data_IF_081207338691
#
_entry.id   IF_081207338691
#
_cell.length_a   1.000
_cell.length_b   1.000
_cell.length_c   1.000
_cell.angle_alpha   90.00
_cell.angle_beta   90.00
_cell.angle_gamma   90.00
#
_symmetry.space_group_name_H-M   'P 1'
#
loop_
_entity.id
_entity.type
_entity.pdbx_description
1 polymer ?
#
# COMPACT_ATOMS: atom_id res chain seq x y z
N UNK A 1 -63.72 -37.63 36.25
CA UNK A 1 -62.62 -38.07 35.67
C UNK A 1 -61.77 -36.84 34.43
N UNK A 2 -60.34 -36.44 34.56
CA UNK A 2 -59.87 -35.81 33.98
C UNK A 2 -59.46 -36.03 32.50
N UNK A 3 -59.52 -35.40 31.74
CA UNK A 3 -58.62 -33.94 31.03
C UNK A 3 -59.30 -32.54 30.73
N UNK A 4 -58.79 -31.33 30.90
CA UNK A 4 -59.22 -30.52 29.89
C UNK A 4 -57.68 -30.08 29.26
N UNK A 5 -58.01 -30.32 28.34
CA UNK A 5 -56.45 -29.96 27.05
C UNK A 5 -56.78 -28.36 26.51
N UNK A 6 -56.00 -27.98 27.60
CA UNK A 6 -56.03 -25.80 27.42
C UNK A 6 -54.53 -26.15 26.48
N UNK A 7 -55.30 -25.60 25.58
CA UNK A 7 -54.53 -25.06 24.10
C UNK A 7 -54.24 -23.19 24.59
N UNK A 8 -52.97 -23.26 25.30
CA UNK A 8 -52.26 -22.20 25.89
C UNK A 8 -51.53 -21.72 24.52
N UNK A 9 -52.09 -20.00 24.29
CA UNK A 9 -51.63 -19.20 23.23
C UNK A 9 -50.31 -19.71 23.20
N UNK A 10 -49.06 -20.07 22.67
CA UNK A 10 -47.54 -19.83 22.61
C UNK A 10 -46.98 -20.16 20.58
N UNK A 11 -47.67 -19.41 19.69
CA UNK A 11 -47.44 -19.34 18.22
C UNK A 11 -47.00 -17.97 17.95
N UNK A 12 -46.80 -17.36 18.60
CA UNK A 12 -46.65 -16.06 17.43
C UNK A 12 -44.54 -15.22 18.44
N UNK A 13 -44.64 -15.50 19.36
CA UNK A 13 -43.48 -15.51 20.25
C UNK A 13 -41.92 -16.18 19.48
N UNK A 14 -42.28 -17.54 18.79
CA UNK A 14 -42.01 -18.77 18.69
C UNK A 14 -41.24 -18.17 17.27
N UNK A 15 -41.65 -17.11 16.44
CA UNK A 15 -41.54 -16.76 14.92
C UNK A 15 -40.31 -16.20 14.90
N UNK A 16 -40.40 -15.30 16.01
CA UNK A 16 -39.32 -14.04 16.12
C UNK A 16 -37.70 -14.56 16.21
N UNK A 17 -37.45 -15.84 17.32
CA UNK A 17 -36.15 -16.39 17.55
C UNK A 17 -36.11 -17.03 16.08
N UNK A 18 -36.26 -16.85 15.31
CA UNK A 18 -35.70 -17.82 13.84
C UNK A 18 -35.17 -17.13 13.10
N UNK A 19 -35.01 -16.08 12.79
CA UNK A 19 -34.54 -15.06 12.47
C UNK A 19 -33.61 -14.39 12.54
N UNK A 20 -32.71 -14.74 13.87
CA UNK A 20 -31.91 -13.83 14.39
C UNK A 20 -30.47 -14.80 14.18
N UNK A 21 -30.25 -15.63 13.65
CA UNK A 21 -29.10 -16.73 13.31
C UNK A 21 -28.49 -16.09 11.59
N UNK A 22 -29.52 -15.52 11.01
CA UNK A 22 -29.19 -14.81 9.39
C UNK A 22 -28.14 -13.68 9.66
N UNK A 23 -28.08 -13.04 10.39
CA UNK A 23 -27.15 -11.64 10.49
C UNK A 23 -25.43 -12.03 10.80
N UNK A 24 -25.54 -13.36 11.12
CA UNK A 24 -23.71 -13.81 11.63
C UNK A 24 -22.69 -13.88 10.47
N UNK A 25 -23.81 -14.60 9.29
CA UNK A 25 -22.88 -14.41 8.18
C UNK A 25 -22.63 -13.13 7.27
N UNK A 26 -23.14 -12.17 7.64
CA UNK A 26 -23.24 -10.54 6.71
C UNK A 26 -21.71 -10.03 7.55
N UNK A 27 -20.87 -10.33 8.81
CA UNK A 27 -20.18 -9.72 9.34
C UNK A 27 -18.54 -10.38 8.51
N UNK A 28 -18.50 -11.57 8.21
CA UNK A 28 -17.35 -12.59 7.60
C UNK A 28 -17.44 -11.94 6.14
N UNK A 29 -18.43 -11.77 5.41
CA UNK A 29 -18.46 -11.14 3.87
C UNK A 29 -17.56 -10.11 4.00
N UNK A 30 -18.53 -8.75 4.71
CA UNK A 30 -17.56 -7.88 4.92
C UNK A 30 -16.53 -7.46 5.40
N UNK A 31 -15.44 -8.33 6.71
CA UNK A 31 -14.04 -8.06 6.71
C UNK A 31 -13.45 -9.03 5.64
N UNK A 32 -13.99 -10.04 4.84
CA UNK A 32 -13.22 -10.78 3.48
C UNK A 32 -12.88 -9.52 2.34
N UNK A 33 -14.06 -8.79 2.20
CA UNK A 33 -14.28 -7.63 1.05
C UNK A 33 -13.48 -6.36 1.20
N UNK A 34 -13.16 -6.24 2.85
CA UNK A 34 -12.61 -4.87 2.83
C UNK A 34 -11.02 -5.57 3.13
N UNK A 35 -10.86 -6.77 3.19
CA UNK A 35 -9.38 -7.18 3.05
C UNK A 35 -8.81 -7.34 1.16
N UNK A 36 -9.44 -7.46 0.67
CA UNK A 36 -9.26 -7.70 -0.10
C UNK A 36 -8.90 -6.20 -1.37
N UNK A 37 -9.97 -5.41 -0.72
CA UNK A 37 -10.14 -4.09 -0.98
C UNK A 37 -8.43 -3.07 -0.75
N UNK A 38 -8.36 -3.30 0.46
CA UNK A 38 -6.91 -2.95 0.47
C UNK A 38 -5.71 -3.59 -0.01
N UNK A 39 -5.92 -4.90 -0.43
CA UNK A 39 -5.18 -5.52 -1.31
C UNK A 39 -4.70 -5.35 -2.44
N UNK A 40 -5.67 -4.40 -3.24
CA UNK A 40 -5.98 -3.97 -4.75
C UNK A 40 -5.16 -2.80 -4.56
N UNK A 41 -5.69 -1.62 -3.35
CA UNK A 41 -4.69 -0.95 -3.04
C UNK A 41 -3.75 -0.99 -3.09
N UNK A 42 -3.04 -1.74 -2.47
CA UNK A 42 -1.39 -2.12 -2.43
C UNK A 42 -0.71 -2.20 -3.47
N UNK A 43 -1.93 -3.26 -4.21
CA UNK A 43 -1.20 -3.20 -6.07
C UNK A 43 -1.24 -1.82 -6.91
N UNK A 44 -2.76 -1.14 -6.78
CA UNK A 44 -2.42 0.34 -7.07
C UNK A 44 -1.06 1.28 -6.90
N UNK A 45 -0.89 1.10 -5.70
CA UNK A 45 0.37 2.30 -5.29
C UNK A 45 1.32 1.77 -5.90
N UNK A 46 1.96 0.39 -5.57
CA UNK A 46 2.93 -0.72 -6.76
C UNK A 46 2.99 -0.07 -7.66
N UNK A 47 2.27 -0.40 -8.52
CA UNK A 47 1.87 -0.08 -10.10
C UNK A 47 2.50 0.94 -9.98
N UNK A 48 1.84 2.37 -9.11
CA UNK A 48 2.10 3.48 -9.59
C UNK A 48 3.44 3.81 -9.06
N UNK A 49 4.06 3.77 -8.41
CA UNK A 49 5.37 4.07 -8.49
C UNK A 49 6.58 2.85 -8.62
N UNK A 50 6.17 1.89 -9.09
CA UNK A 50 6.72 0.80 -10.36
C UNK A 50 7.46 1.62 -11.72
N UNK A 51 6.00 2.43 -12.19
CA UNK A 51 5.99 2.95 -13.45
C UNK A 51 6.72 4.17 -13.15
N UNK A 52 7.36 4.55 -12.32
CA UNK A 52 8.37 5.59 -12.07
C UNK A 52 9.76 5.06 -11.85
N UNK A 53 10.15 3.99 -12.10
CA UNK A 53 11.14 3.66 -11.90
C UNK A 53 12.23 3.72 -13.19
N UNK A 54 11.89 3.60 -14.23
CA UNK A 54 12.51 4.01 -15.78
C UNK A 54 13.18 5.25 -15.43
N UNK A 55 11.90 6.23 -15.31
CA UNK A 55 12.62 7.52 -14.92
C UNK A 55 13.23 8.17 -14.07
N UNK A 56 13.17 7.47 -12.72
CA UNK A 56 14.40 7.77 -11.42
C UNK A 56 15.95 7.24 -12.75
N UNK A 57 15.62 6.16 -12.81
CA UNK A 57 17.35 5.88 -13.91
C UNK A 57 17.62 6.80 -15.11
N UNK A 58 16.37 7.26 -15.70
CA UNK A 58 16.55 8.26 -16.54
C UNK A 58 17.37 9.62 -15.63
N UNK A 59 16.49 10.23 -14.67
CA UNK A 59 16.92 11.32 -14.44
C UNK A 59 18.75 11.00 -13.48
N UNK A 60 18.99 9.79 -12.88
CA UNK A 60 20.19 9.01 -12.27
C UNK A 60 21.26 9.65 -13.29
N UNK A 61 21.07 9.12 -14.38
CA UNK A 61 21.79 9.24 -15.70
C UNK A 61 22.17 10.80 -16.57
N UNK A 62 21.13 11.68 -16.42
CA UNK A 62 20.97 13.07 -16.96
C UNK A 62 22.39 13.56 -15.51
N UNK A 63 21.69 13.68 -14.16
CA UNK A 63 22.44 14.19 -12.97
C UNK A 63 23.87 13.63 -13.17
N UNK A 64 24.25 12.75 -13.55
CA UNK A 64 25.69 12.09 -13.29
C UNK A 64 26.45 12.83 -14.43
N UNK A 65 25.66 13.21 -15.99
CA UNK A 65 26.28 13.63 -16.79
C UNK A 65 26.52 15.23 -16.61
N UNK A 66 25.48 15.54 -15.79
CA UNK A 66 25.77 17.17 -14.83
C UNK A 66 27.34 16.90 -14.38
N UNK A 67 27.49 15.91 -13.20
CA UNK A 67 28.50 15.78 -12.11
C UNK A 67 29.91 15.99 -13.13
N UNK A 68 29.94 14.87 -14.23
CA UNK A 68 31.27 14.69 -14.99
C UNK A 68 31.68 16.09 -15.69
N UNK A 69 30.28 17.05 -15.74
CA UNK A 69 31.43 18.23 -16.62
C UNK A 69 31.62 19.15 -15.29
N UNK A 70 31.05 19.09 -13.87
CA UNK A 70 31.62 20.07 -12.90
C UNK A 70 33.17 19.58 -12.70
N UNK A 71 33.78 20.71 -13.35
CA UNK A 71 35.11 20.78 -12.17
C UNK A 71 35.58 20.54 -11.01
N UNK A 72 34.27 21.48 -10.33
CA UNK A 72 34.72 21.90 -9.23
C UNK A 72 34.04 20.98 -7.76
N UNK A 73 34.86 20.66 -6.75
CA UNK A 73 34.48 20.52 -5.78
C UNK A 73 33.61 21.41 -4.34
N UNK A 74 32.42 22.00 -5.42
CA UNK A 74 31.89 22.76 -4.30
C UNK A 74 31.02 22.56 -4.14
N UNK A 75 29.70 23.64 -3.78
CA UNK A 75 28.33 23.20 -3.25
C UNK A 75 27.67 22.01 -3.81
N UNK A 76 27.83 22.86 -5.11
CA UNK A 76 26.84 22.20 -6.40
C UNK A 76 26.99 20.71 -6.32
N UNK A 77 28.34 20.61 -6.50
CA UNK A 77 28.82 18.96 -6.75
C UNK A 77 28.01 18.21 -5.98
N UNK A 78 28.12 18.37 -4.39
CA UNK A 78 27.28 17.70 -3.21
C UNK A 78 26.21 17.73 -3.16
N UNK A 79 25.26 18.42 -3.87
CA UNK A 79 24.18 18.41 -4.68
C UNK A 79 23.35 17.98 -5.56
N UNK A 80 24.34 17.37 -6.46
CA UNK A 80 23.82 16.63 -7.50
C UNK A 80 24.27 14.96 -6.87
N UNK A 81 25.43 14.67 -5.98
CA UNK A 81 25.85 13.52 -5.33
C UNK A 81 24.34 12.76 -4.61
N UNK A 82 23.96 13.93 -3.85
CA UNK A 82 22.43 13.94 -2.61
C UNK A 82 21.39 13.09 -3.83
N UNK A 83 21.54 14.14 -4.51
CA UNK A 83 19.46 13.90 -5.20
C UNK A 83 20.32 12.64 -6.45
N UNK A 84 21.42 12.05 -6.52
CA UNK A 84 21.59 10.69 -7.30
C UNK A 84 21.43 9.82 -6.62
N UNK A 85 22.23 9.94 -5.12
CA UNK A 85 21.98 8.89 -3.98
C UNK A 85 20.24 8.75 -3.45
N UNK A 86 19.48 10.07 -3.30
CA UNK A 86 18.03 9.96 -3.43
C UNK A 86 17.28 9.29 -4.28
N UNK A 87 17.56 9.53 -5.84
CA UNK A 87 16.91 8.73 -6.54
C UNK A 87 17.47 7.07 -6.59
N UNK A 88 18.73 6.74 -6.26
CA UNK A 88 18.95 5.63 -6.44
C UNK A 88 18.13 4.72 -4.99
N UNK A 89 18.03 5.53 -3.75
CA UNK A 89 17.54 5.15 -2.42
C UNK A 89 16.26 4.56 -2.78
N UNK A 90 15.48 5.54 -3.36
CA UNK A 90 13.72 5.23 -3.85
C UNK A 90 13.71 4.35 -4.61
N UNK A 91 14.53 3.52 -5.48
CA UNK A 91 15.12 2.64 -6.07
C UNK A 91 14.82 1.43 -5.57
N UNK A 92 16.06 1.13 -4.63
CA UNK A 92 16.05 0.31 -4.09
C UNK A 92 14.66 -0.19 -3.07
N UNK A 93 14.21 1.21 -2.03
CA UNK A 93 13.35 0.73 -1.51
C UNK A 93 11.96 -0.08 -1.68
N UNK A 94 11.42 0.09 -3.09
CA UNK A 94 10.41 -0.40 -3.98
C UNK A 94 11.19 -1.87 -4.25
N UNK A 95 12.59 -1.94 -4.16
CA UNK A 95 13.04 -3.66 -4.89
C UNK A 95 13.21 -4.10 -3.19
N UNK A 96 13.44 -3.57 -2.26
CA UNK A 96 13.41 -4.08 -1.18
C UNK A 96 12.01 -4.71 -0.26
N UNK A 97 10.88 -3.58 -0.77
CA UNK A 97 9.55 -3.81 -0.01
C UNK A 97 8.98 -5.21 -1.06
N UNK A 98 9.25 -5.29 -2.22
CA UNK A 98 8.61 -6.21 -3.29
C UNK A 98 9.60 -7.25 -3.01
N UNK A 99 10.71 -7.71 -1.99
CA UNK A 99 11.47 -8.58 -1.41
C UNK A 99 10.74 -9.49 -0.29
N UNK A 100 10.10 -8.58 0.08
CA UNK A 100 9.34 -8.88 1.83
C UNK A 100 8.11 -8.45 1.52
N UNK A 101 7.54 -8.29 0.66
CA UNK A 101 5.81 -8.26 0.63
C UNK A 101 5.56 -9.65 -0.03
N UNK A 102 4.53 -10.37 0.78
CA UNK A 102 3.80 -11.58 0.64
C UNK A 102 2.13 -11.02 0.32
N UNK A 103 2.21 -11.71 -1.45
CA UNK A 103 1.04 -11.59 -1.83
C UNK A 103 -0.02 -12.40 -1.86
N UNK A 104 0.08 -13.56 -1.31
CA UNK A 104 -1.00 -14.53 -0.75
C UNK A 104 -0.92 -14.26 0.72
N UNK A 105 -2.54 -14.83 0.86
CA UNK A 105 -2.68 -14.87 2.60
C UNK A 105 -1.88 -15.44 3.67
N UNK A 106 -1.23 -14.54 4.18
CA UNK A 106 -0.50 -14.70 5.39
C UNK A 106 -1.53 -15.42 6.85
N UNK A 107 -2.34 -15.37 6.91
CA UNK A 107 -3.15 -15.66 8.05
C UNK A 107 -4.29 -16.60 7.26
N UNK A 108 -4.52 -17.77 8.13
CA UNK A 108 -6.00 -18.62 7.96
C UNK A 108 -7.07 -17.27 8.94
N UNK A 109 -6.61 -16.74 9.89
CA UNK A 109 -7.65 -15.61 10.76
C UNK A 109 -7.60 -14.17 9.41
N UNK A 110 -8.49 -13.61 9.19
CA UNK A 110 -8.63 -12.55 8.41
C UNK A 110 -8.34 -11.32 9.15
N UNK A 111 -8.13 -10.86 10.04
CA UNK A 111 -7.97 -9.98 10.99
C UNK A 111 -6.98 -9.45 11.31
N UNK A 112 -5.92 -10.89 11.23
CA UNK A 112 -4.29 -10.65 10.98
C UNK A 112 -3.96 -10.66 9.97
N UNK A 113 -4.72 -11.60 8.72
CA UNK A 113 -3.89 -11.16 7.76
C UNK A 113 -4.32 -9.56 6.77
N UNK A 114 -5.21 -8.89 7.29
CA UNK A 114 -5.93 -7.55 6.67
C UNK A 114 -5.07 -6.75 7.63
N UNK A 115 -4.41 -6.68 8.91
CA UNK A 115 -3.58 -6.19 9.40
C UNK A 115 -2.45 -6.10 9.25
N UNK A 116 -1.60 -7.53 8.73
CA UNK A 116 -0.24 -7.30 7.48
C UNK A 116 -0.53 -6.50 6.68
N UNK A 117 -1.71 -6.81 5.77
CA UNK A 117 -1.87 -5.64 4.45
C UNK A 117 -1.76 -4.23 4.85
N UNK A 118 -2.69 -3.91 5.84
CA UNK A 118 -2.63 -2.25 6.41
C UNK A 118 -1.41 -1.91 6.31
N UNK A 119 -0.25 -2.70 7.31
CA UNK A 119 1.02 -2.34 7.69
C UNK A 119 2.35 -1.71 5.81
N UNK A 120 1.45 -2.91 5.18
CA UNK A 120 2.24 -3.28 3.67
C UNK A 120 1.97 -1.80 2.85
N UNK A 121 0.60 -1.43 3.35
CA UNK A 121 -0.02 -0.30 2.61
C UNK A 121 0.82 0.87 2.88
N UNK A 122 0.63 0.72 4.25
CA UNK A 122 1.39 2.26 4.76
C UNK A 122 3.42 2.08 3.87
N UNK A 123 3.61 1.19 4.50
CA UNK A 123 5.07 0.96 3.66
C UNK A 123 5.48 1.38 2.60
N UNK A 124 4.27 0.63 1.81
CA UNK A 124 4.19 1.54 -0.30
C UNK A 124 4.13 2.41 -0.76
N UNK A 125 3.23 3.15 0.45
CA UNK A 125 2.89 4.51 0.32
C UNK A 125 3.94 5.65 0.62
N UNK A 126 4.80 5.17 1.66
CA UNK A 126 5.98 5.65 2.30
C UNK A 126 7.33 5.44 0.73
N UNK A 127 7.39 4.46 0.35
CA UNK A 127 7.91 4.17 -0.81
C UNK A 127 7.58 5.21 -1.81
N UNK A 128 6.14 5.31 -2.53
CA UNK A 128 5.87 6.26 -3.55
C UNK A 128 5.74 7.66 -3.47
N UNK A 129 5.66 7.86 -1.44
CA UNK A 129 6.24 9.27 -1.44
C UNK A 129 7.62 9.67 -1.70
N UNK A 130 8.73 8.83 -1.09
CA UNK A 130 10.13 9.06 -1.67
C UNK A 130 10.44 8.75 -2.97
N UNK A 131 9.58 7.87 -4.03
CA UNK A 131 9.88 7.80 -5.15
C UNK A 131 9.32 9.01 -5.65
N UNK A 132 8.41 10.33 -5.35
CA UNK A 132 7.95 11.25 -5.75
C UNK A 132 8.96 12.16 -5.51
N UNK A 133 9.56 12.39 -4.07
CA UNK A 133 10.29 13.62 -3.71
C UNK A 133 11.52 13.25 -4.27
N UNK A 134 12.14 12.56 -4.11
CA UNK A 134 13.45 11.68 -5.33
C UNK A 134 12.87 12.46 -6.83
N UNK A 135 12.40 12.44 -7.17
CA UNK A 135 12.16 12.86 -8.71
C UNK A 135 11.83 14.28 -8.77
N UNK A 136 11.11 15.06 -7.99
CA UNK A 136 11.21 16.43 -8.26
C UNK A 136 12.09 16.93 -7.54
N UNK A 137 12.85 16.37 -6.64
CA UNK A 137 14.27 17.77 -6.08
C UNK A 137 15.32 17.14 -7.17
N UNK A 138 15.47 15.90 -8.18
CA UNK A 138 16.14 15.72 -9.12
C UNK A 138 15.63 16.58 -10.50
N UNK A 139 14.46 16.77 -11.10
CA UNK A 139 13.85 17.65 -12.06
C UNK A 139 14.19 18.91 -11.57
N UNK A 140 14.08 19.73 -10.86
CA UNK A 140 14.52 21.41 -10.19
C UNK A 140 15.76 21.47 -10.17
N UNK A 141 16.68 20.21 -9.97
CA UNK A 141 18.17 20.25 -9.96
C UNK A 141 18.33 20.60 -11.64
N UNK A 142 18.04 19.76 -12.18
CA UNK A 142 17.88 19.92 -13.89
C UNK A 142 17.46 21.12 -14.47
N UNK A 143 16.86 21.63 -14.35
CA UNK A 143 15.86 22.80 -14.64
C UNK A 143 16.98 23.91 -14.20
N UNK A 144 17.72 24.04 -13.28
CA UNK A 144 18.64 25.30 -12.33
C UNK A 144 20.01 25.06 -13.04
N UNK A 145 20.30 23.63 -13.52
CA UNK A 145 21.98 23.08 -14.16
C UNK A 145 21.63 23.21 -15.68
N UNK A 146 20.49 22.89 -16.61
CA UNK A 146 20.23 23.50 -17.80
C UNK A 146 21.28 24.66 -17.98
N UNK A 147 21.75 24.86 -19.02
CA UNK A 147 22.75 25.87 -19.75
C UNK A 147 21.50 26.68 -20.36
#
# INVERSE_FOLDING_TARGET
MSARVTITACSKTLLILALLPLLANSCQGQQSAENERIREEIIHVHDEAMEKIGYLYELETRLQAVENQTDTLDKKQKVIELAIANLQQANRAMFDWMHQYQTLTVSKEISSDTRYRLEQLGKIEEVQLLTIKAITAAEELLDITAP
#
